data_IF_288100026359
#
_entry.id   IF_288100026359
#
_cell.length_a   1.000
_cell.length_b   1.000
_cell.length_c   1.000
_cell.angle_alpha   90.00
_cell.angle_beta   90.00
_cell.angle_gamma   90.00
#
_symmetry.space_group_name_H-M   'P 1'
#
loop_
_entity.id
_entity.type
_entity.pdbx_description
1 polymer ?
#
# COMPACT_ATOMS: atom_id res chain seq x y z
N UNK A 1 57.80 -26.39 0.92
CA UNK A 1 56.59 -25.97 2.20
C UNK A 1 55.48 -25.04 1.60
N UNK A 2 55.43 -25.47 0.13
CA UNK A 2 53.68 -25.96 0.65
C UNK A 2 52.59 -25.10 0.98
N UNK A 3 51.73 -24.20 0.68
CA UNK A 3 50.50 -23.88 0.08
C UNK A 3 49.16 -23.74 1.80
N UNK A 4 50.18 -23.11 2.66
CA UNK A 4 49.14 -22.27 3.44
C UNK A 4 49.21 -21.04 4.18
N UNK A 5 48.63 -20.30 3.22
CA UNK A 5 48.48 -18.60 3.80
C UNK A 5 47.72 -17.50 2.76
N UNK A 6 47.15 -18.79 1.49
CA UNK A 6 46.05 -17.72 0.47
C UNK A 6 44.21 -17.91 0.70
N UNK A 7 44.21 -18.08 2.24
CA UNK A 7 42.71 -18.27 2.61
C UNK A 7 42.13 -17.30 4.09
N UNK A 8 42.52 -16.36 3.36
CA UNK A 8 42.24 -14.73 4.85
C UNK A 8 41.53 -13.92 3.81
N UNK A 9 41.01 -13.88 2.86
CA UNK A 9 40.40 -12.76 1.92
C UNK A 9 39.27 -13.04 1.50
N UNK A 10 38.28 -14.34 1.72
CA UNK A 10 37.03 -14.57 1.64
C UNK A 10 36.13 -14.67 2.47
N UNK A 11 35.93 -13.49 3.60
CA UNK A 11 35.21 -13.26 4.46
C UNK A 11 34.55 -11.96 4.57
N UNK A 12 33.63 -11.43 4.39
CA UNK A 12 32.54 -10.40 4.68
C UNK A 12 32.25 -9.34 3.62
N UNK A 13 32.24 -9.83 2.43
CA UNK A 13 31.36 -9.01 1.52
C UNK A 13 30.04 -9.91 1.36
N UNK A 14 29.21 -9.74 1.98
CA UNK A 14 28.10 -10.23 2.20
C UNK A 14 26.98 -8.60 2.61
N UNK A 15 27.30 -7.59 1.87
CA UNK A 15 26.55 -6.79 1.91
C UNK A 15 25.05 -6.97 1.20
N UNK A 16 24.34 -7.90 1.99
CA UNK A 16 23.07 -7.85 1.40
C UNK A 16 22.12 -6.45 1.53
N UNK A 17 22.38 -5.95 0.41
CA UNK A 17 21.10 -4.94 0.30
C UNK A 17 20.46 -5.17 0.73
N UNK A 18 19.16 -4.72 1.97
CA UNK A 18 18.32 -5.21 1.92
C UNK A 18 16.86 -3.96 0.98
N UNK A 19 16.15 -5.50 -0.07
CA UNK A 19 15.75 -5.22 -0.89
C UNK A 19 14.79 -4.00 -0.16
N UNK A 20 14.39 -2.84 -0.31
CA UNK A 20 13.24 -1.92 0.49
C UNK A 20 12.08 -2.26 -0.53
N UNK A 21 11.24 -3.26 0.15
CA UNK A 21 9.86 -3.83 -0.66
C UNK A 21 9.21 -2.28 -1.07
N UNK A 22 9.39 -2.08 -2.22
CA UNK A 22 8.63 -0.97 -3.19
C UNK A 22 7.13 -1.06 -3.08
N UNK A 23 6.12 -0.69 -2.28
CA UNK A 23 4.97 -0.98 -2.26
C UNK A 23 4.00 -0.64 -3.58
N UNK A 24 3.36 -1.54 -4.14
CA UNK A 24 2.85 -1.10 -5.82
C UNK A 24 1.39 -1.04 -5.48
N UNK A 25 0.65 -0.60 -6.43
CA UNK A 25 -0.93 -0.94 -6.28
C UNK A 25 -0.81 -0.97 -7.89
N UNK A 26 -2.07 -2.34 -7.68
CA UNK A 26 -2.34 -2.23 -9.06
C UNK A 26 -4.14 -2.69 -9.21
N UNK A 27 -4.64 -3.17 -10.36
CA UNK A 27 -5.98 -3.44 -10.64
C UNK A 27 -5.95 -5.44 -10.84
N UNK A 28 -6.29 -5.58 -10.12
CA UNK A 28 -6.89 -7.18 -10.41
C UNK A 28 -8.17 -7.19 -11.61
N UNK A 29 -8.42 -6.98 -12.69
CA UNK A 29 -9.75 -7.15 -13.52
C UNK A 29 -10.90 -8.32 -13.44
N UNK A 30 -10.09 -9.68 -13.19
CA UNK A 30 -10.55 -10.91 -13.17
C UNK A 30 -11.46 -11.06 -11.82
N UNK A 31 -10.95 -10.54 -10.68
CA UNK A 31 -11.36 -10.51 -9.16
C UNK A 31 -12.06 -8.93 -9.00
N UNK A 32 -12.25 -8.05 -9.78
CA UNK A 32 -13.00 -6.53 -9.65
C UNK A 32 -12.29 -6.04 -8.69
N UNK A 33 -10.55 -6.30 -8.05
CA UNK A 33 -10.43 -5.63 -6.70
C UNK A 33 -8.77 -4.89 -6.86
N UNK A 34 -8.31 -3.99 -6.01
CA UNK A 34 -7.47 -3.23 -6.20
C UNK A 34 -6.92 -3.95 -5.02
N UNK A 35 -5.17 -3.79 -5.37
CA UNK A 35 -4.13 -4.61 -4.33
C UNK A 35 -3.33 -3.45 -4.38
N UNK A 36 -2.60 -3.46 -3.12
CA UNK A 36 -1.31 -2.84 -2.81
C UNK A 36 -0.57 -4.23 -2.51
N UNK A 37 0.83 -4.35 -2.59
CA UNK A 37 1.98 -5.46 -2.29
C UNK A 37 2.93 -4.63 -1.94
N UNK A 38 3.59 -5.23 -1.44
CA UNK A 38 5.10 -4.98 -1.25
C UNK A 38 5.17 -4.14 0.16
N UNK A 39 4.07 -4.31 0.81
CA UNK A 39 3.81 -4.14 2.22
C UNK A 39 5.45 -4.45 3.44
N UNK A 40 6.08 -3.65 4.19
CA UNK A 40 6.92 -4.00 4.72
C UNK A 40 6.30 -5.04 6.46
N UNK A 41 7.05 -5.81 6.67
CA UNK A 41 6.54 -6.89 7.39
C UNK A 41 5.82 -6.05 8.87
N UNK A 42 6.64 -4.87 9.60
CA UNK A 42 5.97 -3.93 10.52
C UNK A 42 4.88 -3.39 10.38
N UNK A 43 4.29 -3.13 9.09
CA UNK A 43 2.62 -3.05 8.30
C UNK A 43 1.88 -3.86 8.24
N UNK A 44 2.48 -5.23 8.37
CA UNK A 44 1.61 -6.16 8.11
C UNK A 44 1.49 -6.48 9.69
N UNK A 45 2.08 -6.11 10.64
CA UNK A 45 1.87 -6.81 11.46
C UNK A 45 1.06 -5.52 12.38
N UNK A 46 1.19 -4.26 11.99
CA UNK A 46 -0.70 -3.44 12.47
C UNK A 46 -1.70 -3.67 12.25
N UNK A 47 -1.66 -3.79 10.93
CA UNK A 47 -3.07 -4.16 9.79
C UNK A 47 -3.26 -5.66 10.34
N UNK A 48 -2.93 -6.44 10.94
CA UNK A 48 -3.27 -7.73 11.94
C UNK A 48 -4.09 -7.26 12.96
N UNK A 49 -4.06 -6.33 13.35
CA UNK A 49 -5.30 -6.50 14.61
C UNK A 49 -6.94 -6.20 14.04
N UNK A 50 -7.25 -7.11 14.79
CA UNK A 50 -8.71 -7.49 14.12
C UNK A 50 -9.74 -5.88 15.16
N UNK A 51 -8.89 -4.92 15.25
CA UNK A 51 -9.84 -3.64 15.63
C UNK A 51 -9.64 -2.48 14.47
N UNK A 52 -9.56 -2.41 12.91
CA UNK A 52 -9.36 -1.89 11.99
C UNK A 52 -10.80 -1.44 11.48
N UNK A 53 -10.95 -0.01 12.01
CA UNK A 53 -12.59 0.44 11.46
C UNK A 53 -12.02 0.66 9.75
N UNK A 54 -13.72 0.41 9.09
CA UNK A 54 -13.33 0.99 7.33
C UNK A 54 -12.97 2.17 7.13
N UNK A 55 -13.29 3.21 8.25
CA UNK A 55 -12.55 4.62 7.89
C UNK A 55 -11.19 4.49 8.06
N UNK A 56 -10.76 3.63 9.28
CA UNK A 56 -8.75 3.86 9.05
C UNK A 56 -8.11 3.12 7.72
N UNK A 57 -9.53 1.90 7.55
CA UNK A 57 -8.79 1.35 6.05
C UNK A 57 -8.75 2.42 4.55
N UNK A 58 -9.96 3.14 5.10
CA UNK A 58 -10.37 4.67 3.84
C UNK A 58 -8.91 5.16 4.14
N UNK A 59 -8.89 5.69 5.02
CA UNK A 59 -6.80 6.42 5.08
C UNK A 59 -5.94 6.11 4.77
N UNK A 60 -5.73 4.65 5.00
CA UNK A 60 -4.84 3.49 4.13
C UNK A 60 -4.79 3.82 2.46
N UNK A 61 -5.84 3.22 2.18
CA UNK A 61 -6.23 3.21 0.57
C UNK A 61 -7.67 3.48 0.78
N UNK A 62 -7.76 4.41 -0.03
CA UNK A 62 -8.42 5.34 -0.93
C UNK A 62 -8.56 4.82 -2.15
N UNK A 63 -10.21 4.43 -2.57
CA UNK A 63 -10.47 3.88 -3.56
C UNK A 63 -11.95 4.84 -4.27
N UNK A 64 -11.45 5.98 -5.10
CA UNK A 64 -12.38 6.49 -5.80
C UNK A 64 -12.76 6.64 -6.99
N UNK A 65 -14.13 7.17 -7.98
CA UNK A 65 -14.03 7.36 -8.73
C UNK A 65 -13.94 9.02 -9.56
N UNK A 66 -13.12 8.97 -10.69
CA UNK A 66 -12.60 9.89 -10.92
C UNK A 66 -13.67 11.19 -11.00
N UNK A 67 -13.19 12.43 -10.60
CA UNK A 67 -14.34 13.06 -10.59
C UNK A 67 -14.11 13.95 -12.00
N UNK A 68 -15.33 14.61 -12.31
CA UNK A 68 -15.64 15.46 -13.55
C UNK A 68 -14.28 16.92 -13.39
N UNK A 69 -13.98 17.28 -12.93
CA UNK A 69 -12.98 18.23 -12.05
C UNK A 69 -11.94 17.32 -11.21
N UNK A 70 -11.13 17.68 -11.83
CA UNK A 70 -9.42 16.44 -11.50
C UNK A 70 -9.17 17.41 -10.40
N UNK A 71 -9.58 18.61 -10.36
CA UNK A 71 -8.71 19.21 -8.97
C UNK A 71 -9.42 19.11 -7.62
N UNK A 72 -10.85 18.59 -7.33
CA UNK A 72 -11.68 17.86 -6.31
C UNK A 72 -10.75 16.42 -6.09
N UNK A 73 -10.54 15.77 -6.47
CA UNK A 73 -9.75 14.48 -6.28
C UNK A 73 -10.00 14.16 -4.76
N UNK A 74 -9.13 15.12 -4.08
CA UNK A 74 -9.03 14.92 -2.94
C UNK A 74 -10.65 15.18 -2.05
N UNK A 75 -11.53 15.41 -2.29
CA UNK A 75 -12.68 15.45 -2.19
C UNK A 75 -13.74 14.40 -2.93
N UNK A 76 -13.08 13.49 -3.60
CA UNK A 76 -13.91 12.71 -4.43
C UNK A 76 -14.40 11.64 -3.32
N UNK A 77 -15.76 11.30 -3.94
CA UNK A 77 -16.39 10.28 -2.80
C UNK A 77 -16.01 9.21 -2.73
N UNK A 78 -15.39 8.17 -1.93
CA UNK A 78 -15.07 6.83 -1.45
C UNK A 78 -16.06 5.79 -2.09
N UNK A 79 -15.55 4.98 -2.63
CA UNK A 79 -16.18 3.68 -3.10
C UNK A 79 -16.34 2.85 -2.04
N UNK A 80 -17.69 2.50 -1.89
CA UNK A 80 -17.78 1.56 -0.75
C UNK A 80 -17.24 0.18 -1.90
N UNK A 81 -16.91 -0.87 0.03
CA UNK A 81 -16.06 -1.73 -0.19
C UNK A 81 -15.47 -2.50 0.85
N UNK A 82 -14.97 -3.53 0.90
CA UNK A 82 -14.21 -4.19 1.53
C UNK A 82 -12.85 -4.39 1.46
N UNK A 83 -11.98 -4.23 2.81
CA UNK A 83 -10.77 -4.07 2.94
C UNK A 83 -10.08 -5.71 3.49
N UNK A 84 -9.37 -6.14 2.75
CA UNK A 84 -8.32 -7.17 3.67
C UNK A 84 -6.70 -7.75 3.48
N UNK A 85 -6.48 -8.14 4.56
CA UNK A 85 -5.01 -8.33 4.38
C UNK A 85 -4.69 -9.92 2.94
N UNK A 86 -3.76 -9.62 2.65
CA UNK A 86 -3.49 -10.72 1.77
C UNK A 86 -2.20 -11.06 1.48
N UNK A 87 -1.61 -11.63 2.36
CA UNK A 87 -0.13 -11.89 2.57
C UNK A 87 0.70 -10.97 2.93
N UNK A 88 1.43 -9.96 2.39
CA UNK A 88 2.01 -8.84 2.35
C UNK A 88 1.30 -7.91 1.87
N UNK A 89 0.18 -7.56 1.86
CA UNK A 89 -0.36 -6.35 0.92
C UNK A 89 -1.96 -6.38 1.20
N UNK A 90 -2.84 -5.55 0.54
CA UNK A 90 -4.09 -4.92 1.13
C UNK A 90 -5.22 -5.25 0.09
N UNK A 91 -6.15 -6.14 0.18
CA UNK A 91 -6.83 -6.26 -1.11
C UNK A 91 -8.20 -5.48 -0.61
N UNK A 92 -8.68 -4.25 -2.11
CA UNK A 92 -9.74 -3.94 -1.75
C UNK A 92 -10.60 -4.49 -2.99
N UNK A 93 -11.72 -4.96 -2.47
CA UNK A 93 -13.36 -5.48 -3.25
C UNK A 93 -14.16 -3.97 -2.97
N UNK A 94 -14.37 -3.22 -3.78
CA UNK A 94 -15.84 -2.93 -4.07
C UNK A 94 -17.19 -3.63 -3.59
N UNK A 95 -18.06 -3.08 -3.28
CA UNK A 95 -19.36 -3.74 -2.75
C UNK A 95 -20.20 -3.67 -4.33
N UNK A 96 -20.12 -2.31 -5.06
CA UNK A 96 -20.58 -2.19 -6.31
C UNK A 96 -19.72 -2.71 -7.34
N UNK A 97 -19.19 -3.39 -8.31
CA UNK A 97 -18.42 -3.56 -9.51
C UNK A 97 -17.75 -2.31 -10.31
N UNK A 98 -16.65 -2.39 -10.46
CA UNK A 98 -16.27 -1.07 -11.45
C UNK A 98 -17.05 -1.01 -12.89
N UNK A 99 -17.48 0.27 -13.16
CA UNK A 99 -18.01 0.14 -14.05
C UNK A 99 -17.11 0.41 -15.29
N UNK A 100 -17.18 -0.36 -16.49
CA UNK A 100 -16.72 -0.07 -17.51
C UNK A 100 -16.35 0.89 -18.46
N UNK A 101 -15.35 1.73 -18.66
CA UNK A 101 -15.48 2.86 -19.40
C UNK A 101 -14.94 4.15 -18.30
N UNK A 102 -14.86 3.61 -17.20
CA UNK A 102 -14.99 4.87 -16.11
C UNK A 102 -13.59 4.84 -15.53
N UNK A 103 -13.19 6.12 -15.38
CA UNK A 103 -11.89 6.25 -14.62
C UNK A 103 -11.88 6.43 -12.92
N UNK A 104 -11.17 5.56 -12.57
CA UNK A 104 -10.66 5.47 -11.22
C UNK A 104 -9.45 5.98 -10.53
N UNK A 105 -9.05 6.21 -9.80
CA UNK A 105 -7.91 6.49 -9.09
C UNK A 105 -8.30 5.38 -7.59
N UNK A 106 -7.32 4.78 -7.12
CA UNK A 106 -6.61 4.48 -5.87
C UNK A 106 -5.66 5.27 -5.63
N UNK A 107 -5.27 5.40 -3.64
CA UNK A 107 -4.55 6.49 -3.50
C UNK A 107 -3.92 5.43 -2.03
N UNK A 108 -2.65 4.93 -2.16
CA UNK A 108 -1.71 4.30 -0.72
C UNK A 108 -1.09 5.20 -0.10
N UNK A 109 -1.16 5.83 1.14
CA UNK A 109 -0.45 6.48 1.72
C UNK A 109 0.27 5.86 2.58
N UNK A 110 1.96 5.98 2.70
CA UNK A 110 2.82 5.80 3.10
C UNK A 110 2.99 6.48 4.23
N UNK A 111 3.48 6.39 5.28
CA UNK A 111 3.76 6.73 6.87
C UNK A 111 5.00 6.55 6.94
N UNK A 112 5.95 7.31 7.13
CA UNK A 112 7.32 7.32 7.45
C UNK A 112 8.12 6.47 8.29
N UNK A 113 7.49 6.24 8.93
CA UNK A 113 8.37 5.27 10.18
C UNK A 113 7.58 4.37 9.85
N UNK A 114 7.83 3.20 8.88
CA UNK A 114 8.02 1.55 9.72
C UNK A 114 5.88 1.59 10.16
N UNK A 115 5.27 2.40 9.33
CA UNK A 115 3.98 2.19 10.07
C UNK A 115 3.89 2.24 12.17
N UNK A 116 4.42 2.93 12.82
CA UNK A 116 4.28 3.98 13.70
C UNK A 116 3.40 4.97 13.00
N UNK A 117 2.51 4.91 13.18
CA UNK A 117 1.36 4.46 14.13
C UNK A 117 -0.61 3.86 13.48
N UNK A 118 -0.70 2.61 13.80
CA UNK A 118 -2.07 2.93 13.79
C UNK A 118 -3.24 3.76 14.39
N UNK A 119 -2.26 4.85 15.34
CA UNK A 119 -2.29 5.54 16.36
C UNK A 119 -2.67 7.17 15.15
N UNK A 120 -2.08 6.88 13.82
CA UNK A 120 -2.00 8.13 12.96
C UNK A 120 -2.99 8.09 12.20
N UNK A 121 -3.86 6.59 12.01
CA UNK A 121 -5.13 6.29 11.63
C UNK A 121 -6.20 6.90 12.76
N UNK A 122 -6.06 6.59 13.90
CA UNK A 122 -6.51 7.13 14.85
C UNK A 122 -6.88 8.62 14.76
N UNK A 123 -5.72 9.19 14.76
CA UNK A 123 -4.91 10.59 15.44
C UNK A 123 -5.65 11.55 14.06
N UNK A 124 -6.19 11.56 13.37
CA UNK A 124 -6.78 12.27 12.15
C UNK A 124 -6.10 13.18 10.78
N UNK A 125 -4.87 12.18 11.56
CA UNK A 125 -3.78 13.21 10.29
C UNK A 125 -4.42 13.83 9.05
N UNK A 126 -3.67 14.96 9.02
CA UNK A 126 -4.00 15.60 7.69
C UNK A 126 -3.84 15.21 6.35
N UNK A 127 -4.66 14.67 5.61
CA UNK A 127 -3.93 13.87 3.74
C UNK A 127 -3.07 14.62 3.04
N UNK A 128 -2.43 16.33 3.56
CA UNK A 128 -1.90 16.92 2.84
C UNK A 128 -0.55 17.59 2.59
N UNK A 129 0.16 16.49 3.89
CA UNK A 129 1.88 16.24 4.24
C UNK A 129 1.73 14.71 3.62
N UNK A 130 1.73 13.75 3.56
CA UNK A 130 1.30 12.73 3.96
C UNK A 130 1.86 11.90 2.03
N UNK A 131 2.64 11.73 2.34
CA UNK A 131 3.47 10.69 0.88
C UNK A 131 2.58 9.51 0.66
N UNK A 132 2.06 9.67 -0.81
CA UNK A 132 1.42 8.49 -1.19
C UNK A 132 2.15 7.98 -2.68
N UNK A 133 1.81 6.69 -2.91
CA UNK A 133 1.41 6.03 -4.44
C UNK A 133 0.22 6.51 -4.37
N UNK A 134 -0.23 6.44 -6.05
CA UNK A 134 -1.25 6.78 -6.74
C UNK A 134 -1.54 5.80 -7.99
N UNK A 135 -2.43 4.83 -8.40
CA UNK A 135 -2.88 4.24 -9.72
C UNK A 135 -4.16 4.91 -9.94
N UNK A 136 -4.14 5.50 -10.93
CA UNK A 136 -4.81 6.18 -12.36
C UNK A 136 -5.51 4.68 -12.80
N UNK A 137 -6.68 4.18 -13.19
CA UNK A 137 -6.73 3.26 -13.91
C UNK A 137 -8.45 3.71 -14.60
N UNK A 138 -8.41 2.88 -16.02
CA UNK A 138 -9.65 2.72 -16.53
C UNK A 138 -10.18 1.81 -16.57
N UNK A 139 -11.37 1.32 -16.18
CA UNK A 139 -11.56 -0.05 -15.60
C UNK A 139 -12.53 -0.62 -17.37
#
# INVERSE_FOLDING_TARGET
MKRFLLIATVLFSACHSANKSQVSIGVDRQQQQITVTGLPEAANYGLKSDSISTQAWQTLLMVCKMPADTELRSAAPLQPGKYRLVGNGISFKPDTPFVKGTIYFARFYRFDDGLTSVNALTDGRRPNKTPYTELVFKY
#
